data_IF_146905456031
#
_entry.id   IF_146905456031
#
_cell.length_a   1.000
_cell.length_b   1.000
_cell.length_c   1.000
_cell.angle_alpha   90.00
_cell.angle_beta   90.00
_cell.angle_gamma   90.00
#
_symmetry.space_group_name_H-M   'P 1'
#
loop_
_entity.id
_entity.type
_entity.pdbx_description
1 polymer ?
#
# COMPACT_ATOMS: atom_id res chain seq x y z
N UNK A 1 17.84 6.58 14.31
CA UNK A 1 16.50 6.72 13.55
C UNK A 1 16.04 5.79 13.42
N UNK A 2 15.15 5.66 14.05
CA UNK A 2 14.38 3.93 13.99
C UNK A 2 13.72 4.05 12.66
N UNK A 3 14.18 3.13 11.47
CA UNK A 3 13.90 3.09 10.24
C UNK A 3 12.44 2.26 10.24
N UNK A 4 12.36 1.41 11.06
CA UNK A 4 11.29 0.29 11.64
C UNK A 4 10.22 1.12 11.78
N UNK A 5 10.15 2.97 12.18
CA UNK A 5 8.61 3.25 12.11
C UNK A 5 8.08 4.05 11.15
N UNK A 6 8.98 4.57 10.05
CA UNK A 6 8.59 4.82 8.77
C UNK A 6 8.35 3.95 7.69
N UNK A 7 7.81 3.25 7.98
CA UNK A 7 7.33 1.54 6.99
C UNK A 7 6.41 0.95 7.75
N UNK A 8 6.24 1.05 8.98
CA UNK A 8 4.75 0.36 9.37
C UNK A 8 3.44 0.82 8.36
N UNK A 9 2.28 -0.16 8.72
CA UNK A 9 1.41 -0.18 7.95
C UNK A 9 0.59 1.44 8.67
N UNK A 10 0.51 1.84 9.81
CA UNK A 10 0.36 2.92 10.14
C UNK A 10 0.88 4.06 9.11
N UNK A 11 1.53 4.17 9.39
CA UNK A 11 2.80 5.13 9.04
C UNK A 11 2.29 5.32 7.34
N UNK A 12 1.80 4.78 6.76
CA UNK A 12 1.83 4.16 5.28
C UNK A 12 0.11 4.78 4.75
N UNK A 13 -0.51 4.57 5.68
CA UNK A 13 -1.71 4.79 5.88
C UNK A 13 -2.21 6.68 5.91
N UNK A 14 -1.49 6.76 7.02
CA UNK A 14 -1.33 8.38 7.20
C UNK A 14 -0.72 9.20 6.20
N UNK A 15 0.70 8.71 5.37
CA UNK A 15 0.92 9.00 4.03
C UNK A 15 0.46 9.23 2.81
N UNK A 16 -0.33 7.68 2.21
CA UNK A 16 -1.09 7.85 1.46
C UNK A 16 -2.47 8.40 1.78
N UNK A 17 -3.28 8.19 2.50
CA UNK A 17 -4.79 8.24 2.43
C UNK A 17 -4.84 9.66 2.82
N UNK A 18 -3.82 10.53 4.06
CA UNK A 18 -3.99 11.51 4.68
C UNK A 18 -5.24 11.62 5.43
N UNK A 19 -5.66 10.62 6.34
CA UNK A 19 -6.94 11.05 6.72
C UNK A 19 -7.08 12.11 7.75
N UNK A 20 -7.89 12.91 7.86
CA UNK A 20 -7.89 14.00 8.54
C UNK A 20 -8.55 13.20 10.01
N UNK A 21 -9.03 14.37 10.84
CA UNK A 21 -9.12 13.98 12.31
C UNK A 21 -10.75 13.20 12.48
N UNK A 22 -11.32 13.77 11.34
CA UNK A 22 -12.73 13.57 11.52
C UNK A 22 -13.31 12.38 10.25
N UNK A 23 -11.90 11.67 9.54
CA UNK A 23 -12.60 10.54 8.71
C UNK A 23 -12.08 9.16 9.28
N UNK A 24 -13.15 8.19 8.71
CA UNK A 24 -13.21 7.06 9.41
C UNK A 24 -12.16 6.45 8.34
N UNK A 25 -11.19 5.57 9.40
CA UNK A 25 -10.54 4.84 8.41
C UNK A 25 -10.46 3.43 8.69
N UNK A 26 -10.64 2.34 7.79
CA UNK A 26 -11.05 0.79 8.25
C UNK A 26 -10.06 -0.13 7.29
N UNK A 27 -9.97 -1.25 7.91
CA UNK A 27 -9.18 -2.46 7.00
C UNK A 27 -10.91 -3.09 6.51
N UNK A 28 -11.14 -2.89 4.78
CA UNK A 28 -11.88 -3.86 4.32
C UNK A 28 -11.84 -4.79 3.60
N UNK A 29 -10.66 -4.80 3.69
CA UNK A 29 -10.17 -6.48 3.26
C UNK A 29 -8.74 -6.85 3.30
N UNK A 30 -8.40 -8.17 4.05
CA UNK A 30 -7.19 -8.28 4.40
C UNK A 30 -6.91 -9.95 3.47
N UNK A 31 -6.03 -10.27 2.93
CA UNK A 31 -5.64 -11.49 2.21
C UNK A 31 -4.21 -11.95 1.88
N UNK A 32 -4.07 -12.76 1.57
CA UNK A 32 -2.57 -13.13 1.10
C UNK A 32 -2.87 -13.68 -0.91
N UNK A 33 -1.57 -13.03 -1.46
CA UNK A 33 -1.36 -13.60 -2.99
C UNK A 33 -0.74 -14.40 -2.61
N UNK A 34 -1.03 -15.00 -4.07
CA UNK A 34 -1.32 -16.70 -4.39
C UNK A 34 0.00 -17.13 -4.77
N UNK A 35 0.85 -16.60 -5.22
CA UNK A 35 2.43 -16.79 -5.44
C UNK A 35 3.70 -16.56 -4.45
N UNK A 36 3.34 -15.57 -3.64
CA UNK A 36 4.41 -15.08 -2.84
C UNK A 36 4.06 -15.58 -1.00
N UNK A 37 2.69 -15.91 -1.18
CA UNK A 37 1.50 -15.69 0.18
C UNK A 37 2.25 -14.30 0.98
N UNK A 38 2.20 -13.53 0.14
CA UNK A 38 2.73 -11.92 0.57
C UNK A 38 1.17 -11.80 1.10
N UNK A 39 1.47 -11.02 2.37
CA UNK A 39 0.45 -10.77 3.25
C UNK A 39 -0.31 -9.10 2.58
N UNK A 40 -1.57 -9.04 2.29
CA UNK A 40 -1.81 -7.46 1.68
C UNK A 40 -3.08 -7.40 2.53
N UNK A 41 -3.39 -5.99 2.71
CA UNK A 41 -4.51 -5.24 3.10
C UNK A 41 -5.49 -3.96 2.79
N UNK A 42 -6.38 -4.22 1.70
CA UNK A 42 -7.13 -2.94 1.59
C UNK A 42 -7.52 -2.10 2.90
N UNK A 43 -7.04 -1.02 3.08
CA UNK A 43 -7.65 0.25 3.89
C UNK A 43 -8.79 1.13 3.24
N UNK A 44 -9.89 1.46 3.69
CA UNK A 44 -10.71 2.42 3.27
C UNK A 44 -11.02 3.68 4.14
N UNK A 45 -10.75 4.69 3.59
CA UNK A 45 -11.05 6.02 4.62
C UNK A 45 -12.06 6.79 3.67
N UNK A 46 -12.92 7.18 4.56
CA UNK A 46 -14.41 8.17 4.30
C UNK A 46 -14.03 9.11 4.87
N UNK A 47 -14.34 10.81 4.07
CA UNK A 47 -14.65 11.43 4.62
C UNK A 47 -15.78 12.56 3.53
N UNK A 48 -16.91 12.62 4.41
CA UNK A 48 -18.36 13.24 3.98
C UNK A 48 -18.91 12.31 2.30
N UNK A 49 -18.36 12.95 1.33
CA UNK A 49 -19.10 12.45 0.28
C UNK A 49 -17.73 11.83 -0.80
N UNK A 50 -16.49 11.38 -0.07
CA UNK A 50 -15.28 10.55 -0.97
C UNK A 50 -15.29 9.71 -0.08
N UNK A 51 -14.83 8.76 -0.74
CA UNK A 51 -14.10 7.24 -0.46
C UNK A 51 -12.86 6.79 -1.21
N UNK A 52 -11.51 6.77 -0.35
CA UNK A 52 -10.79 6.32 -1.02
C UNK A 52 -9.91 5.01 -0.31
N UNK A 53 -9.52 4.42 -1.44
CA UNK A 53 -8.98 2.94 -1.00
C UNK A 53 -7.95 2.29 -1.40
N UNK A 54 -6.94 1.69 -0.65
CA UNK A 54 -5.70 1.41 -1.00
C UNK A 54 -5.22 0.06 -0.57
N UNK A 55 -4.37 -0.40 -1.52
CA UNK A 55 -3.81 -1.67 -1.04
C UNK A 55 -2.34 -1.68 -0.56
N UNK A 56 -2.21 -2.04 0.40
CA UNK A 56 -1.03 -1.92 1.19
C UNK A 56 0.08 -3.56 1.12
N UNK A 57 0.78 -3.98 0.92
CA UNK A 57 1.38 -4.98 0.72
C UNK A 57 2.64 -5.38 1.64
N UNK A 58 2.71 -6.22 2.70
CA UNK A 58 3.96 -6.87 3.75
C UNK A 58 4.84 -7.24 2.86
N UNK A 59 6.05 -6.59 2.60
CA UNK A 59 7.14 -6.87 2.14
C UNK A 59 8.27 -7.82 2.75
N UNK A 60 9.29 -8.86 2.14
CA UNK A 60 9.69 -9.63 3.19
C UNK A 60 10.41 -9.23 4.51
N UNK A 61 10.99 -7.95 4.33
CA UNK A 61 11.87 -7.02 5.25
C UNK A 61 10.55 -6.40 6.47
N UNK A 62 9.51 -7.13 6.27
CA UNK A 62 8.30 -6.47 7.37
C UNK A 62 7.63 -5.03 7.03
N UNK A 63 8.04 -4.26 5.77
CA UNK A 63 7.52 -3.28 5.66
C UNK A 63 6.76 -2.99 4.82
N UNK A 64 6.19 -2.54 5.18
CA UNK A 64 4.26 -1.91 4.34
C UNK A 64 4.61 -0.91 3.21
N UNK A 65 4.06 -1.59 2.14
CA UNK A 65 4.64 -0.62 0.90
C UNK A 65 3.04 -0.80 -0.25
N UNK A 66 2.77 0.41 -0.73
CA UNK A 66 1.10 0.65 -1.81
C UNK A 66 1.77 -0.16 -2.98
N UNK A 67 2.91 -1.10 -3.12
CA UNK A 67 2.95 -1.46 -4.20
C UNK A 67 3.73 -3.24 -4.12
N UNK A 68 3.16 -4.39 -4.50
CA UNK A 68 3.48 -5.45 -4.36
C UNK A 68 5.29 -5.55 -4.31
N UNK A 69 5.58 -6.45 -3.23
CA UNK A 69 7.16 -7.07 -3.40
C UNK A 69 7.12 -7.56 -4.94
N UNK A 70 8.15 -7.67 -5.88
CA UNK A 70 8.58 -7.90 -6.78
C UNK A 70 8.74 -9.48 -6.99
N UNK A 71 7.26 -10.09 -6.85
CA UNK A 71 7.50 -11.45 -7.81
C UNK A 71 7.40 -11.69 -9.30
N UNK A 72 8.74 -10.96 -10.11
CA UNK A 72 8.67 -11.09 -11.19
C UNK A 72 7.70 -10.81 -12.33
N UNK A 73 7.15 -9.38 -12.01
CA UNK A 73 6.19 -9.11 -12.67
C UNK A 73 7.54 -8.19 -13.97
N UNK A 74 6.38 -8.55 -15.61
CA UNK A 74 7.28 -8.30 -16.69
C UNK A 74 7.32 -6.27 -16.60
N UNK A 75 9.02 -6.37 -16.98
CA UNK A 75 8.98 -5.37 -16.23
C UNK A 75 8.55 -4.09 -18.11
N UNK A 76 7.92 -3.63 -17.73
CA UNK A 76 7.04 -2.72 -18.79
C UNK A 76 8.22 -1.69 -19.01
N UNK A 77 8.92 -1.74 -19.85
CA UNK A 77 10.33 -0.72 -19.99
C UNK A 77 9.76 0.02 -20.76
N UNK A 78 9.85 1.24 -20.52
CA UNK A 78 9.66 2.50 -21.22
C UNK A 78 11.13 2.86 -21.97
N UNK A 79 11.09 2.24 -23.09
CA UNK A 79 11.76 2.44 -24.39
C UNK A 79 11.34 4.67 -24.84
N UNK A 80 12.18 5.52 -24.46
CA UNK A 80 11.48 5.93 -25.02
C UNK A 80 12.61 6.29 -26.84
N UNK A 81 11.50 5.75 -27.46
CA UNK A 81 11.82 6.32 -29.51
C UNK A 81 12.24 8.05 -29.08
N UNK A 82 13.43 7.79 -29.69
CA UNK A 82 13.93 9.02 -29.90
C UNK A 82 13.77 9.45 -31.24
N UNK A 83 12.53 10.29 -31.74
CA UNK A 83 13.01 10.60 -32.85
C UNK A 83 13.79 12.19 -33.18
#
# INVERSE_FOLDING_TARGET
MNTFRVQSLRYQVEKWLAPSSTDCVRVALSGRTLSDRMRYVCVESYHSNNSHSLFFFRHGDGCWRVYPARTDAPQMTVERSQA
#
